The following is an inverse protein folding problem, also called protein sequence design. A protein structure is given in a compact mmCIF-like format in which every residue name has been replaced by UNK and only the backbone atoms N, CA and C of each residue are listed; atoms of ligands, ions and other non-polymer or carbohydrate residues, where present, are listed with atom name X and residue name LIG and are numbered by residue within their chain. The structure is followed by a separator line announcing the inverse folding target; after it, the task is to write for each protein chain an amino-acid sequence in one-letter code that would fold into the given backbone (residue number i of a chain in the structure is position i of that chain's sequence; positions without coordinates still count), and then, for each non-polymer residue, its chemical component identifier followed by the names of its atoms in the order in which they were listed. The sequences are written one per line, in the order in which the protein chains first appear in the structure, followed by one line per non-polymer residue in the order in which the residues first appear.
data_IF_061263632373
#
_entry.id   IF_061263632373
#
_cell.length_a   1.000
_cell.length_b   1.000
_cell.length_c   1.000
_cell.angle_alpha   90.00
_cell.angle_beta   90.00
_cell.angle_gamma   90.00
#
_symmetry.space_group_name_H-M   'P 1'
#
loop_
_entity.id
_entity.type
_entity.pdbx_description
1 polymer ?
#
# COMPACT_ATOMS: atom_id res chain seq x y z
N UNK A 1 7.53 10.09 3.08
CA UNK A 1 8.07 9.30 2.33
C UNK A 1 8.86 8.42 3.14
N UNK A 2 9.90 8.69 3.53
CA UNK A 2 10.66 8.12 4.79
C UNK A 2 10.50 7.41 5.72
N UNK A 3 9.24 7.92 6.44
CA UNK A 3 8.73 7.92 8.06
C UNK A 3 7.81 6.32 7.44
N UNK A 4 7.12 6.41 6.89
CA UNK A 4 6.31 5.23 6.05
C UNK A 4 7.21 4.06 5.50
N UNK A 5 8.27 4.42 5.23
CA UNK A 5 9.20 3.30 4.28
C UNK A 5 10.29 2.41 5.53
N UNK A 6 10.55 3.42 6.60
CA UNK A 6 11.27 2.73 8.18
C UNK A 6 10.16 1.80 8.98
N UNK A 7 8.71 2.78 8.56
CA UNK A 7 7.14 1.24 9.59
C UNK A 7 7.34 0.12 9.12
N UNK A 8 7.27 0.38 7.21
CA UNK A 8 7.14 -0.81 6.80
C UNK A 8 8.48 -1.78 6.83
N UNK A 9 9.62 -0.84 6.82
CA UNK A 9 11.11 -2.07 7.26
C UNK A 9 11.53 -2.71 8.64
N UNK A 10 10.82 -1.88 9.56
CA UNK A 10 10.69 -2.64 10.65
C UNK A 10 9.56 -3.66 11.21
N UNK A 11 8.13 -3.77 9.83
CA UNK A 11 7.10 -4.48 10.55
C UNK A 11 7.16 -5.56 9.48
N UNK A 12 6.34 -6.90 9.97
CA UNK A 12 5.87 -7.24 8.49
C UNK A 12 4.45 -6.81 8.00
N UNK A 13 4.69 -6.82 6.62
CA UNK A 13 4.05 -5.41 5.97
C UNK A 13 3.17 -6.11 4.46
N UNK A 14 2.04 -5.82 4.74
CA UNK A 14 1.42 -5.91 3.23
C UNK A 14 1.41 -4.55 2.32
N UNK A 15 2.01 -4.16 1.59
CA UNK A 15 1.96 -2.88 0.55
C UNK A 15 1.06 -3.17 -0.33
N UNK A 16 0.14 -2.51 -0.52
CA UNK A 16 -0.28 -2.15 -1.73
C UNK A 16 -0.41 -1.28 -3.10
N UNK A 17 -0.15 -1.19 -4.05
CA UNK A 17 -0.08 -0.20 -5.22
C UNK A 17 -0.75 -0.67 -6.57
N UNK A 18 -0.81 0.58 -7.49
CA UNK A 18 -1.17 0.12 -8.62
C UNK A 18 -2.45 1.24 -8.93
N UNK A 19 -2.75 1.44 -9.77
CA UNK A 19 -3.35 2.93 -10.63
C UNK A 19 -4.42 2.93 -9.57
N UNK A 20 -5.55 2.11 -10.00
CA UNK A 20 -6.75 1.67 -9.03
C UNK A 20 -7.19 1.34 -8.36
N UNK A 21 -8.00 1.33 -7.06
CA UNK A 21 -8.61 0.55 -6.36
C UNK A 21 -7.51 0.26 -5.21
N UNK A 22 -6.06 0.98 -4.61
CA UNK A 22 -5.43 0.62 -4.05
C UNK A 22 -5.89 0.77 -2.43
N UNK A 23 -6.89 2.29 -2.16
CA UNK A 23 -7.02 2.11 -0.45
C UNK A 23 -8.54 1.05 -0.33
N UNK A 24 -9.54 1.07 -1.43
CA UNK A 24 -10.15 -0.30 -1.06
C UNK A 24 -9.90 -1.55 -0.68
N UNK A 25 -8.75 -1.91 -1.25
CA UNK A 25 -8.11 -3.29 -0.94
C UNK A 25 -7.58 -3.67 -0.31
N UNK A 26 -6.58 -2.17 0.65
CA UNK A 26 -5.72 -1.79 1.50
C UNK A 26 -6.71 -1.67 2.38
N UNK A 27 -8.12 -1.25 2.22
CA UNK A 27 -9.03 -1.37 3.71
C UNK A 27 -9.72 -2.80 3.62
N UNK A 28 -9.78 -3.78 2.63
CA UNK A 28 -10.34 -4.75 2.55
C UNK A 28 -9.67 -6.00 3.77
N UNK A 29 -8.16 -5.73 3.23
CA UNK A 29 -6.82 -6.88 3.68
C UNK A 29 -7.08 -6.31 5.33
N UNK A 30 -6.76 -4.92 5.97
CA UNK A 30 -6.67 -4.78 7.15
C UNK A 30 -8.35 -4.81 7.83
N UNK A 31 -8.98 -4.60 7.18
CA UNK A 31 -10.42 -5.06 7.91
C UNK A 31 -10.64 -6.78 8.01
N UNK A 32 -10.71 -7.68 6.69
CA UNK A 32 -10.52 -8.92 7.33
C UNK A 32 -9.52 -9.52 8.42
N UNK A 33 -8.49 -8.96 8.54
CA UNK A 33 -7.77 -9.19 9.35
C UNK A 33 -7.87 -9.15 10.88
N UNK A 34 -8.40 -7.90 10.86
CA UNK A 34 -8.87 -7.80 12.19
C UNK A 34 -10.29 -8.38 12.83
N UNK A 35 -10.97 -8.45 11.70
CA UNK A 35 -12.46 -9.71 11.77
C UNK A 35 -11.83 -11.16 12.19
N UNK A 36 -10.46 -11.23 11.63
CA UNK A 36 -9.45 -12.49 11.92
C UNK A 36 -8.94 -12.76 13.14
N UNK A 37 -9.07 -11.35 14.20
CA UNK A 37 -8.40 -11.54 15.35
C UNK A 37 -6.58 -11.26 14.95
N UNK A 38 -6.05 -11.11 14.42
CA UNK A 38 -4.82 -10.84 13.82
C UNK A 38 -4.18 -9.38 14.09
N UNK A 39 -5.17 -8.86 14.58
CA UNK A 39 -4.64 -7.43 15.17
C UNK A 39 -3.81 -6.45 14.38
N UNK A 40 -4.08 -5.88 13.17
CA UNK A 40 -3.30 -5.60 12.06
C UNK A 40 -3.01 -4.10 12.68
N UNK A 41 -1.98 -3.18 12.39
CA UNK A 41 -1.84 -1.88 12.04
C UNK A 41 -2.55 -1.20 10.60
N UNK A 42 -2.69 -0.40 10.18
CA UNK A 42 -2.89 0.11 9.08
C UNK A 42 -3.05 1.62 8.46
N UNK A 43 -2.01 1.92 7.49
CA UNK A 43 -2.41 3.02 6.97
C UNK A 43 -2.94 3.02 5.82
N UNK A 44 -4.38 4.14 5.18
CA UNK A 44 -5.25 3.85 3.98
C UNK A 44 -5.29 5.61 3.48
N UNK A 45 -5.27 5.97 2.43
CA UNK A 45 -5.60 6.89 1.76
C UNK A 45 -6.67 7.90 1.86
N UNK A 46 -7.69 7.13 2.82
CA UNK A 46 -9.41 7.24 2.48
C UNK A 46 -9.59 6.86 3.81
N UNK A 47 -10.96 7.05 4.56
CA UNK A 47 -11.41 6.96 5.19
C UNK A 47 -12.40 5.85 5.36
N UNK A 48 -12.24 5.12 6.53
CA UNK A 48 -12.91 3.24 6.59
C UNK A 48 -13.53 3.36 7.91
N UNK A 49 -15.28 3.76 7.72
CA UNK A 49 -15.86 3.82 8.84
C UNK A 49 -15.74 2.05 9.77
N UNK A 50 -15.66 1.09 9.17
CA UNK A 50 -15.58 0.11 9.43
C UNK A 50 -14.41 -0.12 10.16
N UNK A 51 -13.25 0.66 10.37
CA UNK A 51 -12.15 0.19 10.72
C UNK A 51 -11.89 1.72 12.07
N UNK A 52 -13.17 2.50 11.60
CA UNK A 52 -12.86 3.39 12.53
C UNK A 52 -11.94 4.39 12.67
N UNK A 53 -11.24 4.72 11.40
CA UNK A 53 -10.79 5.80 10.87
C UNK A 53 -9.49 4.96 9.25
N UNK A 54 -8.96 6.42 8.66
CA UNK A 54 -8.29 6.14 7.95
C UNK A 54 -6.32 5.29 8.11
N UNK A 55 -6.07 5.23 9.36
CA UNK A 55 -4.96 4.39 10.25
C UNK A 55 -5.88 4.04 11.60
N UNK A 56 -4.97 2.99 11.93
CA UNK A 56 -4.89 2.19 13.60
C UNK A 56 -3.87 1.41 13.65
N UNK A 57 -3.65 1.25 14.93
CA UNK A 57 -2.36 0.53 15.70
C UNK A 57 -2.91 -0.82 16.12
N UNK A 58 -1.89 -1.91 15.94
CA UNK A 58 -2.06 -3.25 16.24
C UNK A 58 -0.62 -3.78 15.98
N UNK A 59 -0.43 -4.84 16.47
CA UNK A 59 0.88 -5.75 16.81
C UNK A 59 1.00 -6.92 15.48
N UNK A 60 -0.28 -7.30 14.72
CA UNK A 60 -0.03 -7.58 13.99
C UNK A 60 0.63 -7.39 12.61
N UNK A 61 0.23 -7.61 11.32
CA UNK A 61 0.83 -7.19 10.51
C UNK A 61 0.64 -5.47 9.91
N UNK A 62 1.75 -4.97 9.38
CA UNK A 62 1.26 -3.42 8.71
C UNK A 62 0.67 -3.36 7.79
N UNK A 63 -0.47 -3.22 7.02
CA UNK A 63 -1.26 -3.16 5.82
C UNK A 63 -1.20 -1.55 5.39
N UNK A 64 -0.67 -1.12 4.28
CA UNK A 64 0.07 0.39 3.98
C UNK A 64 -0.75 0.17 1.87
N UNK A 65 -0.95 1.03 2.18
CA UNK A 65 -1.36 1.81 0.65
C UNK A 65 -0.27 2.38 -0.03
N UNK A 66 0.08 1.63 -1.23
CA UNK A 66 1.76 2.65 -1.79
C UNK A 66 1.41 3.18 -2.82
N UNK A 67 1.99 4.49 -2.62
CA UNK A 67 1.87 5.16 -4.02
C UNK A 67 2.43 5.69 -4.96
N UNK A 68 2.64 5.38 -6.19
CA UNK A 68 3.11 4.79 -7.06
C UNK A 68 3.62 6.51 -7.88
N UNK A 69 2.55 7.59 -7.91
CA UNK A 69 2.62 8.97 -8.53
C UNK A 69 3.51 9.47 -8.83
N UNK A 70 4.20 9.60 -7.20
CA UNK A 70 5.86 10.06 -6.99
C UNK A 70 7.09 9.43 -6.70
N UNK A 71 6.53 7.75 -7.00
CA UNK A 71 7.37 6.52 -6.88
C UNK A 71 7.98 6.16 -5.63
N UNK A 72 7.50 7.03 -4.60
CA UNK A 72 7.69 6.87 -3.14
C UNK A 72 7.16 5.28 -3.12
N UNK A 73 6.84 4.39 -3.71
CA UNK A 73 5.95 3.11 -3.68
C UNK A 73 7.52 2.47 -3.49
N UNK A 74 8.75 2.93 -4.06
CA UNK A 74 10.15 2.15 -4.54
C UNK A 74 10.73 2.15 -2.99
N UNK A 75 10.64 3.48 -2.22
CA UNK A 75 11.10 2.77 -1.06
C UNK A 75 10.48 1.70 0.53
N UNK A 76 9.11 1.72 -0.18
CA UNK A 76 9.09 0.65 0.60
C UNK A 76 9.32 -0.85 0.32
N UNK A 77 9.61 -1.21 1.24
CA UNK A 77 10.16 -3.29 1.12
C UNK A 77 9.31 -3.63 2.27
N UNK A 78 8.05 -4.48 1.76
CA UNK A 78 7.20 -5.05 2.26
C UNK A 78 7.58 -6.26 2.34
N UNK A 79 6.87 -7.34 3.28
CA UNK A 79 7.06 -9.16 2.59
C UNK A 79 6.08 -9.86 1.84
N UNK A 80 5.05 -8.49 1.65
CA UNK A 80 3.84 -8.97 0.12
C UNK A 80 3.64 -7.77 -0.13
N UNK A 81 3.92 -8.08 -1.63
CA UNK A 81 3.25 -6.61 -2.37
C UNK A 81 2.50 -7.09 -3.08
N UNK A 82 1.18 -5.89 -3.23
CA UNK A 82 0.34 -6.24 -3.69
C UNK A 82 -0.14 -5.24 -5.09
N UNK A 83 0.01 -5.88 -6.27
CA UNK A 83 -0.43 -4.94 -7.60
C UNK A 83 -1.45 -5.08 -8.26
N UNK A 84 -2.56 -4.31 -7.70
CA UNK A 84 -4.05 -3.98 -8.12
C UNK A 84 -3.86 -4.27 -9.60
N UNK A 85 -3.47 -3.14 -10.60
CA UNK A 85 -3.58 -2.83 -11.90
C UNK A 85 -2.68 -1.54 -12.55
N UNK A 86 -2.25 -1.90 -13.35
CA UNK A 86 -0.87 -0.90 -13.82
C UNK A 86 -1.51 -0.19 -15.37
N UNK A 87 -2.00 1.34 -15.48
CA UNK A 87 -2.42 2.07 -16.15
C UNK A 87 -1.90 3.26 -16.24
N UNK A 88 -1.46 3.99 -17.18
CA UNK A 88 -0.97 5.25 -17.03
C UNK A 88 -1.62 6.26 -17.31
N UNK A 89 -2.19 6.75 -15.91
CA UNK A 89 -2.83 7.90 -15.41
C UNK A 89 -2.03 9.15 -14.36
N UNK A 90 -0.73 8.83 -14.61
CA UNK A 90 0.03 10.10 -13.58
C UNK A 90 1.31 10.70 -14.81
N UNK A 91 1.11 11.14 -16.23
CA UNK A 91 1.71 11.56 -17.18
C UNK A 91 2.61 12.42 -16.25
N UNK A 92 2.54 13.42 -15.54
CA UNK A 92 3.97 13.95 -14.86
C UNK A 92 5.06 12.84 -14.50
N UNK A 93 4.87 12.26 -14.06
CA UNK A 93 5.74 11.26 -13.45
C UNK A 93 6.30 9.82 -14.10
N UNK A 94 5.29 9.43 -15.00
CA UNK A 94 5.78 8.32 -15.88
C UNK A 94 5.57 8.43 -17.48
N UNK A 95 6.03 8.30 -18.09
CA UNK A 95 6.69 8.67 -19.99
C UNK A 95 5.54 7.31 -20.24
N UNK A 96 5.38 6.34 -19.81
CA UNK A 96 4.66 5.54 -20.71
C UNK A 96 3.97 3.94 -19.51
N UNK A 97 2.98 3.48 -20.03
CA UNK A 97 2.76 2.47 -19.02
C UNK A 97 3.85 1.43 -18.80
N UNK A 98 4.72 1.22 -20.04
CA UNK A 98 5.80 0.61 -20.01
C UNK A 98 6.78 0.85 -18.59
N UNK A 99 6.31 1.92 -18.77
CA UNK A 99 7.86 2.49 -17.71
C UNK A 99 7.36 2.38 -15.82
N UNK A 100 5.83 2.63 -15.99
CA UNK A 100 5.21 2.03 -14.23
C UNK A 100 5.08 0.58 -14.74
N UNK A 101 4.88 0.00 -15.34
CA UNK A 101 5.43 -1.76 -15.01
C UNK A 101 6.68 -2.13 -14.87
N UNK A 102 7.37 -1.43 -15.53
CA UNK A 102 9.57 -1.68 -15.15
C UNK A 102 9.36 -1.26 -13.44
N UNK A 103 8.69 -0.20 -13.31
CA UNK A 103 8.97 0.22 -11.77
C UNK A 103 8.14 -0.87 -10.51
N UNK A 104 7.22 -1.40 -10.70
CA UNK A 104 6.37 -2.41 -10.21
C UNK A 104 7.44 -3.59 -9.85
N UNK A 105 7.65 -4.17 -11.61
CA UNK A 105 8.33 -5.18 -11.34
C UNK A 105 9.85 -5.24 -10.99
N UNK A 106 10.51 -4.08 -10.41
CA UNK A 106 11.37 -3.97 -10.29
C UNK A 106 11.05 -4.37 -8.22
N UNK A 107 9.91 -3.36 -7.82
CA UNK A 107 9.42 -3.33 -6.52
C UNK A 107 8.95 -4.90 -6.20
N UNK A 108 8.75 -5.45 -6.84
CA UNK A 108 8.27 -6.85 -6.30
C UNK A 108 9.77 -7.74 -6.19
#
# INVERSE_FOLDING_TARGET
AEFLAELVSLRRSIVVGGTHGKSTTTALIAFALRELGRDPAFVIGAEVPQLGGNAGTGEGWLVVEGDESDRTIELLRPEIGVVTNVELDHHVTFASEAELADLFARWL
#
